data_IF_349220040239
#
_entry.id   IF_349220040239
#
_cell.length_a   1.000
_cell.length_b   1.000
_cell.length_c   1.000
_cell.angle_alpha   90.00
_cell.angle_beta   90.00
_cell.angle_gamma   90.00
#
_symmetry.space_group_name_H-M   'P 1'
#
loop_
_entity.id
_entity.type
_entity.pdbx_description
1 polymer ?
#
# COMPACT_ATOMS: atom_id res chain seq x y z
N UNK A 1 2.70 8.66 -11.38
CA UNK A 1 1.79 7.92 -12.49
C UNK A 1 1.51 8.95 -12.91
N UNK A 2 0.38 9.81 -13.66
CA UNK A 2 0.23 10.99 -14.47
C UNK A 2 1.56 11.25 -14.78
N UNK A 3 2.08 12.06 -13.52
CA UNK A 3 3.66 12.99 -13.93
C UNK A 3 4.24 12.00 -15.06
N UNK A 4 4.41 10.48 -14.43
CA UNK A 4 5.11 9.71 -14.78
C UNK A 4 4.71 9.27 -16.42
N UNK A 5 3.37 9.90 -17.35
CA UNK A 5 2.86 9.33 -18.55
C UNK A 5 2.25 8.22 -18.16
N UNK A 6 1.89 7.46 -16.81
CA UNK A 6 0.93 6.20 -17.12
C UNK A 6 -0.26 6.30 -16.46
N UNK A 7 -0.92 5.36 -16.92
CA UNK A 7 -2.32 5.81 -16.77
C UNK A 7 -2.60 4.19 -15.70
N UNK A 8 -3.48 4.85 -14.64
CA UNK A 8 -4.25 3.94 -13.35
C UNK A 8 -4.94 2.65 -13.92
N UNK A 9 -4.90 1.80 -13.13
CA UNK A 9 -5.67 0.97 -12.99
C UNK A 9 -6.01 0.35 -12.12
N UNK A 10 -7.27 0.13 -11.96
CA UNK A 10 -8.00 -0.32 -10.24
C UNK A 10 -8.43 -1.75 -10.38
N UNK A 11 -8.59 -2.51 -9.51
CA UNK A 11 -9.40 -3.89 -8.95
C UNK A 11 -10.20 -3.33 -7.46
N UNK A 12 -11.48 -3.65 -7.49
CA UNK A 12 -11.68 -3.69 -6.40
C UNK A 12 -12.59 -4.82 -6.04
N UNK A 13 -12.56 -4.97 -4.59
CA UNK A 13 -13.32 -6.31 -3.88
C UNK A 13 -14.03 -5.36 -2.68
N UNK A 14 -16.05 -6.20 -2.85
CA UNK A 14 -16.51 -5.74 -1.31
C UNK A 14 -16.29 -6.62 -0.15
N UNK A 15 -15.22 -7.23 -0.29
CA UNK A 15 -14.84 -8.91 0.77
C UNK A 15 -13.72 -8.12 1.65
N UNK A 16 -13.78 -8.82 2.76
CA UNK A 16 -12.74 -8.15 3.53
C UNK A 16 -11.06 -8.11 3.16
N UNK A 17 -10.42 -7.94 3.40
CA UNK A 17 -9.01 -8.27 3.03
C UNK A 17 -8.68 -9.33 3.58
N UNK A 18 -8.03 -10.26 2.86
CA UNK A 18 -7.74 -11.67 3.36
C UNK A 18 -6.43 -12.14 2.59
N UNK A 19 -5.29 -13.31 2.51
CA UNK A 19 -4.40 -13.97 1.76
C UNK A 19 -4.71 -14.27 0.55
N UNK A 20 -6.13 -14.88 0.82
CA UNK A 20 -6.68 -15.90 -0.24
C UNK A 20 -7.35 -14.49 -1.71
N UNK A 21 -7.84 -13.49 -0.89
CA UNK A 21 -8.25 -12.48 -1.21
C UNK A 21 -7.04 -11.99 -2.29
N UNK A 22 -6.12 -11.35 -1.64
CA UNK A 22 -4.74 -10.75 -2.46
C UNK A 22 -4.50 -11.79 -4.07
N UNK A 23 -4.15 -13.03 -3.84
CA UNK A 23 -4.00 -14.01 -4.53
C UNK A 23 -5.16 -14.02 -5.74
N UNK A 24 -6.45 -13.90 -5.21
CA UNK A 24 -7.70 -13.97 -6.40
C UNK A 24 -7.24 -12.91 -7.31
N UNK A 25 -7.43 -11.53 -6.32
CA UNK A 25 -7.06 -10.37 -7.41
C UNK A 25 -5.53 -10.20 -8.28
N UNK A 26 -4.87 -10.51 -7.70
CA UNK A 26 -3.86 -10.88 -8.08
C UNK A 26 -3.85 -11.82 -9.79
N UNK A 27 -4.72 -12.78 -9.92
CA UNK A 27 -4.35 -13.41 -11.10
C UNK A 27 -6.16 -12.46 -11.84
N UNK A 28 -6.63 -11.82 -11.02
CA UNK A 28 -7.56 -11.09 -11.89
C UNK A 28 -6.71 -10.27 -12.62
N UNK A 29 -5.84 -9.13 -11.68
CA UNK A 29 -5.25 -8.41 -12.46
C UNK A 29 -4.38 -8.63 -13.57
N UNK A 30 -3.67 -9.95 -13.68
CA UNK A 30 -3.11 -10.20 -14.71
C UNK A 30 -3.90 -10.77 -15.88
N UNK A 31 -4.98 -11.11 -15.59
CA UNK A 31 -6.01 -11.08 -16.68
C UNK A 31 -6.17 -9.99 -17.66
N UNK A 32 -7.37 -8.69 -16.65
CA UNK A 32 -7.41 -8.03 -17.25
C UNK A 32 -6.37 -6.97 -17.59
N UNK A 33 -5.25 -7.22 -17.05
CA UNK A 33 -3.57 -6.31 -17.70
C UNK A 33 -2.48 -7.15 -17.64
N UNK A 34 -2.58 -7.90 -18.56
CA UNK A 34 -1.75 -8.58 -18.73
C UNK A 34 0.30 -7.80 -18.34
N UNK A 35 0.23 -6.71 -19.14
CA UNK A 35 1.32 -6.08 -18.96
C UNK A 35 1.75 -5.39 -17.91
N UNK A 36 1.60 -5.72 -16.57
CA UNK A 36 1.43 -5.48 -15.52
C UNK A 36 2.76 -6.48 -14.52
N UNK A 37 3.57 -5.38 -14.01
CA UNK A 37 4.91 -5.97 -13.31
C UNK A 37 4.64 -5.50 -11.98
N UNK A 38 3.93 -5.03 -11.19
CA UNK A 38 3.85 -3.83 -9.99
C UNK A 38 2.14 -3.93 -9.86
N UNK A 39 2.22 -4.23 -8.48
CA UNK A 39 0.81 -4.37 -7.63
C UNK A 39 1.34 -3.63 -6.14
N UNK A 40 0.52 -2.53 -6.02
CA UNK A 40 0.40 -1.95 -4.38
C UNK A 40 -0.95 -2.02 -4.16
N UNK A 41 -0.79 -2.76 -2.91
CA UNK A 41 -2.23 -3.17 -2.00
C UNK A 41 -2.67 -2.32 -1.04
N UNK A 42 -4.07 -2.19 -1.00
CA UNK A 42 -4.34 -0.92 0.59
C UNK A 42 -4.14 -1.15 1.52
N UNK A 43 -4.06 -3.09 1.35
CA UNK A 43 -3.42 -3.47 3.27
C UNK A 43 -2.40 -4.64 2.67
N UNK A 44 -1.23 -4.72 4.07
CA UNK A 44 -0.60 -6.01 3.73
C UNK A 44 -1.02 -7.47 3.73
N UNK A 45 -2.03 -7.66 3.98
CA UNK A 45 -2.71 -9.20 3.80
C UNK A 45 -2.79 -9.54 2.44
N UNK A 46 -3.20 -8.31 1.51
CA UNK A 46 -3.70 -8.36 0.29
C UNK A 46 -2.36 -8.54 -0.35
N UNK A 47 -1.50 -7.71 -0.11
CA UNK A 47 0.22 -8.03 -0.77
C UNK A 47 0.94 -9.25 -0.57
N UNK A 48 0.71 -10.48 0.67
CA UNK A 48 1.27 -10.96 1.35
C UNK A 48 0.58 -12.02 -0.11
N UNK A 49 -0.94 -11.90 0.29
CA UNK A 49 -1.65 -12.89 -0.50
C UNK A 49 -1.24 -12.78 -1.92
N UNK A 50 -0.96 -11.16 -2.60
CA UNK A 50 -0.45 -11.54 -3.82
C UNK A 50 0.95 -12.32 -4.08
N UNK A 51 1.69 -11.47 -3.07
CA UNK A 51 3.18 -12.56 -2.64
C UNK A 51 3.35 -13.54 -2.85
N UNK A 52 2.35 -14.58 -1.55
CA UNK A 52 2.26 -15.97 -2.33
C UNK A 52 1.89 -16.70 -3.42
N UNK A 53 0.91 -15.70 -4.32
CA UNK A 53 0.09 -16.11 -5.28
C UNK A 53 1.45 -16.44 -6.54
N UNK A 54 2.50 -14.91 -6.45
CA UNK A 54 3.73 -14.88 -7.17
C UNK A 54 4.50 -15.94 -7.28
N UNK A 55 4.91 -16.52 -6.04
CA UNK A 55 5.43 -17.98 -5.59
C UNK A 55 4.88 -19.00 -6.09
N UNK A 56 3.66 -18.99 -6.14
CA UNK A 56 2.84 -20.55 -6.73
C UNK A 56 2.77 -20.36 -8.00
N UNK A 57 3.12 -19.50 -9.11
CA UNK A 57 3.27 -19.26 -10.21
C UNK A 57 4.64 -19.27 -10.65
N UNK A 58 5.55 -19.46 -9.58
CA UNK A 58 7.13 -19.28 -10.23
C UNK A 58 7.55 -17.65 -10.26
N UNK A 59 7.07 -16.83 -10.16
CA UNK A 59 7.10 -15.40 -10.49
C UNK A 59 8.49 -14.74 -9.35
N UNK A 60 9.15 -14.33 -9.61
CA UNK A 60 10.32 -14.18 -8.80
C UNK A 60 9.53 -12.65 -8.25
N UNK A 61 9.94 -12.06 -6.86
CA UNK A 61 9.63 -10.84 -6.58
C UNK A 61 11.20 -10.23 -6.29
N UNK A 62 11.26 -8.98 -6.28
CA UNK A 62 10.78 -8.06 -7.80
C UNK A 62 10.90 -7.91 -8.92
N UNK A 63 11.39 -9.08 -9.01
CA UNK A 63 11.90 -9.19 -10.46
C UNK A 63 10.91 -9.25 -11.49
N UNK A 64 9.67 -10.13 -11.17
CA UNK A 64 8.69 -10.56 -12.26
C UNK A 64 7.45 -9.68 -12.17
N UNK A 65 7.47 -9.88 -10.50
CA UNK A 65 5.91 -8.93 -10.09
C UNK A 65 6.57 -8.02 -8.42
N UNK A 66 6.79 -6.76 -8.56
CA UNK A 66 6.85 -6.07 -7.76
C UNK A 66 5.50 -5.59 -6.81
N UNK A 67 5.88 -5.78 -5.23
CA UNK A 67 4.52 -6.17 -4.69
C UNK A 67 5.09 -5.40 -3.78
N UNK A 68 3.74 -4.05 -3.08
CA UNK A 68 4.17 -3.24 -1.85
C UNK A 68 2.90 -3.27 -1.23
N UNK A 69 2.62 -2.86 0.13
CA UNK A 69 1.35 -2.81 0.94
C UNK A 69 1.41 -1.83 1.71
N UNK A 70 0.46 -1.90 2.84
CA UNK A 70 -0.07 -0.75 3.63
C UNK A 70 -0.35 -1.37 4.93
N UNK A 71 -0.05 -0.58 5.78
CA UNK A 71 0.59 -0.81 7.64
C UNK A 71 1.39 -1.39 8.36
N UNK A 72 2.42 -2.18 7.56
CA UNK A 72 3.27 -2.92 8.20
C UNK A 72 3.21 -4.24 9.20
N UNK A 73 2.42 -4.89 8.55
CA UNK A 73 2.32 -6.22 9.15
C UNK A 73 3.08 -6.91 9.61
N UNK A 74 3.45 -7.55 11.10
CA UNK A 74 4.42 -8.10 11.35
C UNK A 74 5.02 -9.04 10.50
N UNK A 75 4.17 -9.78 10.24
CA UNK A 75 4.36 -10.93 9.14
C UNK A 75 4.96 -10.27 7.84
N UNK A 76 5.10 -9.10 7.50
CA UNK A 76 5.37 -8.22 6.23
C UNK A 76 6.97 -8.01 6.77
N UNK A 77 7.56 -8.39 8.00
CA UNK A 77 8.70 -7.99 8.40
C UNK A 77 9.80 -9.74 8.41
N UNK A 78 8.96 -10.63 8.43
CA UNK A 78 9.95 -11.88 8.39
C UNK A 78 9.10 -12.83 7.68
N UNK A 79 8.25 -12.45 6.30
CA UNK A 79 8.70 -13.35 5.30
C UNK A 79 9.65 -12.63 4.06
N UNK A 80 9.78 -13.92 3.25
CA UNK A 80 10.52 -13.74 2.27
C UNK A 80 10.09 -13.63 1.06
N UNK A 81 10.59 -12.59 0.27
CA UNK A 81 11.55 -11.55 0.09
C UNK A 81 10.41 -10.84 1.36
N UNK A 82 11.21 -10.08 1.96
CA UNK A 82 10.48 -8.52 2.90
C UNK A 82 9.78 -8.13 2.56
N UNK A 83 8.60 -7.76 2.58
CA UNK A 83 7.56 -7.17 1.96
C UNK A 83 7.48 -4.79 2.15
N UNK A 84 7.81 -4.65 1.11
CA UNK A 84 7.92 -3.34 0.86
C UNK A 84 6.01 -2.22 1.46
N UNK A 85 6.14 -1.97 2.68
CA UNK A 85 4.85 -1.54 3.49
C UNK A 85 5.20 0.21 4.01
N UNK A 86 3.63 0.70 3.86
CA UNK A 86 3.90 2.14 4.43
C UNK A 86 3.24 1.52 5.75
N UNK A 87 4.19 2.06 6.95
CA UNK A 87 4.20 1.79 7.76
C UNK A 87 3.66 2.93 8.38
N UNK A 88 2.19 2.44 9.39
CA UNK A 88 1.36 2.87 9.87
C UNK A 88 1.77 3.37 11.74
N UNK A 89 1.95 4.79 12.27
CA UNK A 89 2.50 4.83 13.14
C UNK A 89 1.33 4.83 14.08
N UNK A 90 0.69 3.44 14.34
CA UNK A 90 -0.72 3.36 14.95
C UNK A 90 -0.73 3.21 16.33
N UNK A 91 0.28 3.16 17.13
CA UNK A 91 0.52 3.70 18.80
C UNK A 91 0.26 5.37 18.28
N UNK A 92 1.03 6.26 17.88
CA UNK A 92 0.96 7.55 18.01
C UNK A 92 -0.15 7.98 17.33
N UNK A 93 -1.44 7.14 16.36
CA UNK A 93 -2.62 7.98 16.40
C UNK A 93 -3.60 7.14 17.18
N UNK A 94 -3.15 6.23 17.71
CA UNK A 94 -4.14 6.04 18.81
C UNK A 94 -4.18 7.05 20.02
N UNK A 95 -2.76 7.64 20.31
CA UNK A 95 -2.49 8.37 21.49
C UNK A 95 -3.12 9.77 21.24
N UNK A 96 -2.99 10.23 19.93
CA UNK A 96 -3.77 11.50 19.51
C UNK A 96 -4.74 11.42 19.83
N UNK A 97 -5.71 10.32 19.50
CA UNK A 97 -6.72 9.97 19.31
C UNK A 97 -7.45 10.25 20.74
N UNK A 98 -7.30 9.18 21.48
CA UNK A 98 -7.28 9.46 22.99
C UNK A 98 -7.47 10.47 23.53
N UNK A 99 -6.00 11.29 23.72
CA UNK A 99 -5.94 12.68 24.04
C UNK A 99 -6.99 13.53 23.71
N UNK A 100 -7.34 14.07 22.19
CA UNK A 100 -8.59 14.44 21.83
C UNK A 100 -9.98 14.16 22.36
N UNK A 101 -10.25 12.81 22.30
CA UNK A 101 -11.60 13.34 22.90
C UNK A 101 -11.05 13.70 23.92
N UNK A 102 -10.50 13.12 25.15
CA UNK A 102 -10.35 13.13 26.52
C UNK A 102 -10.48 14.68 26.41
N UNK A 103 -9.43 15.43 25.45
CA UNK A 103 -9.95 17.12 25.83
C UNK A 103 -11.16 17.48 25.83
N UNK A 104 -11.64 16.81 24.50
CA UNK A 104 -13.57 16.96 24.07
C UNK A 104 -14.53 16.80 25.65
N UNK A 105 -14.66 15.36 26.33
CA UNK A 105 -14.92 15.19 27.31
C UNK A 105 -14.81 16.08 28.18
N UNK A 106 -13.44 16.92 28.68
CA UNK A 106 -13.29 17.45 29.66
C UNK A 106 -13.38 19.51 29.26
N UNK A 107 -14.21 19.71 28.31
CA UNK A 107 -14.80 21.04 27.85
C UNK A 107 -13.88 21.61 27.60
N UNK A 108 -12.40 21.31 27.47
CA UNK A 108 -11.17 22.12 26.97
C UNK A 108 -11.34 22.42 25.28
N UNK A 109 -11.34 23.60 25.50
CA UNK A 109 -10.91 23.97 23.49
C UNK A 109 -10.25 23.37 22.92
N UNK A 110 -10.79 22.50 22.42
CA UNK A 110 -9.80 21.55 21.33
C UNK A 110 -10.23 21.87 20.12
N UNK A 111 -8.91 22.99 19.42
CA UNK A 111 -9.17 23.51 17.84
C UNK A 111 -9.28 21.83 17.43
N UNK A 112 -10.03 22.03 15.87
CA UNK A 112 -9.73 21.46 15.03
C UNK A 112 -9.22 21.67 14.29
N UNK A 113 -7.85 20.64 14.34
CA UNK A 113 -6.47 20.64 14.15
C UNK A 113 -6.23 19.46 13.51
N UNK A 114 -6.15 19.31 11.85
CA UNK A 114 -5.62 18.33 11.78
C UNK A 114 -3.75 18.08 12.23
N UNK A 115 -3.72 16.67 12.87
CA UNK A 115 -2.52 15.83 12.93
C UNK A 115 -2.18 15.39 11.95
N UNK A 116 -1.01 16.12 10.94
CA UNK A 116 -0.11 15.22 9.56
C UNK A 116 1.08 14.07 10.92
N UNK A 117 0.93 13.07 10.41
CA UNK A 117 1.72 12.08 10.80
C UNK A 117 2.21 11.43 9.31
N UNK A 118 3.49 11.74 9.62
CA UNK A 118 4.79 10.89 8.46
C UNK A 118 4.48 9.61 8.21
N UNK A 119 4.56 8.25 7.61
CA UNK A 119 4.24 7.74 7.54
C UNK A 119 5.64 7.11 6.78
N UNK A 120 6.94 6.36 7.34
CA UNK A 120 8.13 5.59 7.06
C UNK A 120 7.32 4.66 5.60
N UNK A 121 8.55 4.41 5.35
CA UNK A 121 8.69 3.26 4.57
C UNK A 121 9.54 2.15 5.09
N UNK A 122 8.81 0.74 5.51
CA UNK A 122 9.78 -0.54 5.50
C UNK A 122 10.94 -0.39 4.49
N UNK A 123 12.10 -0.47 5.35
CA UNK A 123 13.49 -1.47 4.63
C UNK A 123 12.98 -2.83 3.67
N UNK A 124 13.20 -2.37 2.32
CA UNK A 124 12.84 -3.68 1.90
C UNK A 124 13.41 -4.34 0.89
N UNK A 125 13.72 -5.53 0.62
CA UNK A 125 14.28 -6.24 -0.27
C UNK A 125 13.77 -6.35 -1.75
N UNK A 126 12.39 -5.84 -2.20
CA UNK A 126 11.31 -6.28 -3.07
C UNK A 126 11.37 -4.90 -3.81
N UNK A 127 12.25 -3.87 -3.44
CA UNK A 127 12.37 -2.85 -4.99
C UNK A 127 13.70 -3.48 -5.74
N UNK A 128 12.61 -3.26 -7.28
CA UNK A 128 14.33 -3.33 -8.36
C UNK A 128 15.20 -2.33 -8.05
N UNK A 129 16.61 -2.38 -8.90
CA UNK A 129 17.17 -1.36 -8.88
C UNK A 129 16.76 -0.44 -9.95
N UNK A 130 16.84 0.95 -9.63
CA UNK A 130 16.22 2.01 -10.13
C UNK A 130 16.76 1.68 -12.09
N UNK A 131 17.87 1.31 -12.26
CA UNK A 131 17.93 1.14 -13.86
C UNK A 131 16.95 0.08 -14.80
N UNK A 132 16.42 -0.52 -14.06
CA UNK A 132 15.49 -1.78 -14.52
C UNK A 132 14.41 -1.53 -15.04
N UNK A 133 13.63 -0.33 -14.43
CA UNK A 133 12.46 -0.13 -14.30
C UNK A 133 11.91 1.56 -15.78
N UNK A 134 10.79 1.92 -16.33
CA UNK A 134 10.41 2.60 -17.33
C UNK A 134 10.03 3.45 -15.96
N UNK A 135 10.35 3.38 -14.49
CA UNK A 135 9.71 4.14 -13.55
C UNK A 135 9.85 4.49 -12.46
N UNK A 136 9.91 5.95 -11.85
CA UNK A 136 10.50 5.70 -10.22
C UNK A 136 9.49 5.58 -9.37
N UNK A 137 9.79 4.46 -8.38
CA UNK A 137 8.72 3.98 -6.96
C UNK A 137 8.62 5.33 -5.97
N UNK A 138 9.54 6.48 -6.57
CA UNK A 138 9.84 7.50 -5.33
C UNK A 138 8.19 8.24 -5.88
N UNK A 139 7.57 7.80 -6.84
CA UNK A 139 6.55 8.42 -7.16
C UNK A 139 5.34 7.82 -6.92
N UNK A 140 5.27 6.93 -6.51
CA UNK A 140 4.49 6.10 -6.22
C UNK A 140 3.87 6.81 -4.67
N UNK A 141 4.82 6.64 -3.67
CA UNK A 141 4.79 6.86 -2.07
C UNK A 141 4.56 8.27 -2.01
N UNK A 142 4.40 9.53 -2.63
CA UNK A 142 4.24 10.81 -3.00
C UNK A 142 3.17 11.48 -3.38
N UNK A 143 2.47 10.26 -4.35
CA UNK A 143 0.95 10.88 -4.52
C UNK A 143 -0.27 10.24 -3.78
N UNK A 144 -0.02 9.02 -2.85
CA UNK A 144 -0.57 8.40 -1.56
C UNK A 144 -1.09 9.31 -0.83
N UNK A 145 0.08 10.24 -0.06
CA UNK A 145 -0.38 11.05 0.51
C UNK A 145 -1.68 12.75 0.19
N UNK A 146 -1.72 12.63 -1.18
CA UNK A 146 -2.35 13.68 -1.82
C UNK A 146 -4.06 12.85 -1.87
N UNK A 147 -4.09 11.60 -1.70
CA UNK A 147 -5.49 11.29 -3.09
C UNK A 147 -6.57 10.93 -0.58
N UNK A 148 -5.80 10.87 0.58
CA UNK A 148 -6.64 10.81 1.57
C UNK A 148 -6.76 12.28 1.90
N UNK A 149 -6.71 13.44 0.97
CA UNK A 149 -7.38 14.73 1.97
C UNK A 149 -8.43 15.84 0.44
N UNK A 150 -8.45 14.76 -0.71
CA UNK A 150 -9.68 15.09 -1.41
C UNK A 150 -10.25 14.06 -2.26
N UNK A 151 -11.46 13.57 -2.45
CA UNK A 151 -12.34 12.66 -3.29
C UNK A 151 -12.41 13.43 -4.59
N UNK A 152 -11.52 12.74 -5.22
CA UNK A 152 -11.92 12.27 -6.71
C UNK A 152 -10.21 12.09 -7.36
N UNK A 153 -10.74 11.24 -8.46
CA UNK A 153 -9.82 9.72 -8.71
C UNK A 153 -8.66 10.15 -9.49
N UNK A 154 -7.94 9.01 -10.07
CA UNK A 154 -7.21 8.84 -10.83
C UNK A 154 -5.61 8.48 -10.68
N UNK A 155 -5.06 7.59 -10.06
CA UNK A 155 -3.78 7.13 -9.93
C UNK A 155 -3.79 5.52 -9.91
N UNK A 156 -2.34 4.87 -10.24
CA UNK A 156 -2.27 3.48 -10.45
C UNK A 156 -2.43 2.66 -9.11
N UNK A 157 -3.82 2.08 -8.34
CA UNK A 157 -3.36 1.64 -6.98
C UNK A 157 -4.79 0.75 -7.65
N UNK A 158 -3.79 -0.66 -7.37
CA UNK A 158 -4.97 -2.22 -7.66
C UNK A 158 -4.97 -2.11 -6.26
N UNK A 159 -6.22 -1.14 -6.14
CA UNK A 159 -7.12 -1.40 -4.64
C UNK A 159 -7.56 -2.68 -4.40
N UNK A 160 -6.59 -3.58 -3.99
CA UNK A 160 -6.86 -5.32 -3.71
C UNK A 160 -7.51 -4.60 -2.18
#
# INVERSE_FOLDING_TARGET
>A
MREAGLQPRSIMTNRASSYSGGGEMLRQAQRDYPQIDSVFCTNDDLAIGAAFECQRQGLSIPQDMAIAGFHGHDIGQVMMPKLASVLTPRETMGQIGAERLLARLRAKPSARRWSTLVLPLSPAAAFKPYAAFHLPIRFLFFSLFRLCSNADYNSLLVEI
#
